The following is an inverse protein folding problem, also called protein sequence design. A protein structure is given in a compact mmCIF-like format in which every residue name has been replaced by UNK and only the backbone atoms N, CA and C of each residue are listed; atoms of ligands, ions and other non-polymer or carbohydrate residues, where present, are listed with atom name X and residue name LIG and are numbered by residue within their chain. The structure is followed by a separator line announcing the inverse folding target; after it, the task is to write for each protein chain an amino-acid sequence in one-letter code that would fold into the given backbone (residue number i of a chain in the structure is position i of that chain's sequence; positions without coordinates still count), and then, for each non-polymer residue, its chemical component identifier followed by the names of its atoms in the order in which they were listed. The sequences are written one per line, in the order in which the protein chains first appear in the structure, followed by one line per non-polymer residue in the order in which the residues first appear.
data_IF_621960529173
#
_entry.id   IF_621960529173
#
_cell.length_a   1.000
_cell.length_b   1.000
_cell.length_c   1.000
_cell.angle_alpha   90.00
_cell.angle_beta   90.00
_cell.angle_gamma   90.00
#
_symmetry.space_group_name_H-M   'P 1'
#
loop_
_entity.id
_entity.type
_entity.pdbx_description
1 polymer ?
#
# COMPACT_ATOMS: atom_id res chain seq x y z
N UNK A 1 -61.07 11.21 -4.09
CA UNK A 1 -61.03 12.96 -4.70
C UNK A 1 -59.64 13.18 -4.07
N UNK A 2 -58.53 13.41 -4.83
CA UNK A 2 -57.19 13.68 -4.13
C UNK A 2 -57.06 15.13 -4.79
N UNK A 3 -56.07 15.24 -3.46
CA UNK A 3 -55.61 16.95 -4.26
C UNK A 3 -54.39 16.76 -3.30
N UNK A 4 -53.59 17.08 -4.53
CA UNK A 4 -51.91 16.88 -5.08
C UNK A 4 -51.74 18.68 -4.43
N UNK A 5 -50.81 18.93 -3.11
CA UNK A 5 -50.18 20.02 -2.82
C UNK A 5 -48.41 20.50 -3.29
N UNK A 6 -48.20 20.43 -4.32
CA UNK A 6 -46.39 20.27 -4.46
C UNK A 6 -45.87 21.80 -3.44
N UNK A 7 -44.71 21.64 -3.08
CA UNK A 7 -43.96 22.77 -2.18
C UNK A 7 -42.86 22.91 -2.96
N UNK A 8 -42.78 24.02 -3.25
CA UNK A 8 -41.47 23.76 -4.57
C UNK A 8 -40.44 24.87 -3.31
N UNK A 9 -39.39 24.41 -3.33
CA UNK A 9 -38.42 24.80 -1.91
C UNK A 9 -37.53 25.44 -3.04
N UNK A 10 -37.69 26.76 -3.68
CA UNK A 10 -36.62 27.75 -3.71
C UNK A 10 -35.27 27.55 -2.55
N UNK A 11 -33.97 26.96 -3.45
CA UNK A 11 -32.62 26.86 -2.68
C UNK A 11 -32.36 28.04 -3.31
N UNK A 12 -31.96 29.09 -2.43
CA UNK A 12 -31.07 30.24 -2.85
C UNK A 12 -29.51 29.31 -2.42
N UNK A 13 -28.72 29.51 -3.80
CA UNK A 13 -27.77 29.72 -4.08
C UNK A 13 -26.59 30.79 -3.16
N UNK A 14 -25.98 30.42 -1.72
CA UNK A 14 -25.46 31.03 -1.11
C UNK A 14 -23.47 30.44 -1.10
N UNK A 15 -23.34 31.34 -2.44
CA UNK A 15 -21.96 30.37 -2.85
C UNK A 15 -21.14 31.89 -2.08
N UNK A 16 -20.85 31.13 -0.67
CA UNK A 16 -19.78 32.16 0.24
C UNK A 16 -18.25 31.47 -0.19
N UNK A 17 -17.74 32.44 -0.53
CA UNK A 17 -15.87 32.31 -1.15
C UNK A 17 -15.31 32.40 0.00
N UNK A 18 -14.69 31.02 0.09
CA UNK A 18 -13.70 30.88 0.87
C UNK A 18 -12.38 31.29 0.56
N UNK A 19 -11.99 31.90 0.76
CA UNK A 19 -10.25 32.55 0.18
C UNK A 19 -9.50 31.89 1.19
N UNK A 20 -8.71 31.27 0.20
CA UNK A 20 -7.88 30.17 0.25
C UNK A 20 -6.68 31.12 0.91
N UNK A 21 -6.06 30.69 1.39
CA UNK A 21 -4.79 31.15 2.10
C UNK A 21 -3.78 30.83 0.96
N UNK A 22 -3.01 32.01 0.24
CA UNK A 22 -1.89 32.06 -0.36
C UNK A 22 -0.97 31.31 0.02
N UNK A 23 -0.57 29.80 -0.25
CA UNK A 23 0.17 29.13 -0.37
C UNK A 23 0.96 28.43 -1.58
N UNK A 24 2.74 28.87 -1.84
CA UNK A 24 3.39 28.96 -2.58
C UNK A 24 3.16 27.29 -3.31
N UNK A 25 2.48 26.35 -2.98
CA UNK A 25 2.71 24.87 -3.58
C UNK A 25 1.66 24.98 -4.79
N UNK A 26 0.90 26.04 -4.87
CA UNK A 26 -0.60 25.56 -5.92
C UNK A 26 0.13 26.48 -7.40
N UNK A 27 0.63 26.74 -7.55
CA UNK A 27 1.61 27.24 -9.16
C UNK A 27 2.56 26.12 -9.71
N UNK A 28 1.67 24.58 -9.76
CA UNK A 28 2.31 23.86 -10.55
C UNK A 28 2.59 24.06 -11.92
N UNK A 29 3.47 23.86 -12.96
CA UNK A 29 3.03 23.95 -14.23
C UNK A 29 2.55 22.93 -14.24
N UNK A 30 1.60 23.27 -15.39
CA UNK A 30 0.06 21.65 -15.89
C UNK A 30 1.17 20.96 -17.34
N UNK A 31 2.10 20.33 -16.91
CA UNK A 31 2.93 19.67 -17.50
C UNK A 31 2.99 18.03 -17.24
N UNK A 32 1.77 17.56 -17.17
CA UNK A 32 1.50 16.14 -17.24
C UNK A 32 2.38 15.19 -17.82
N UNK A 33 3.27 15.70 -18.72
CA UNK A 33 4.75 14.74 -19.40
C UNK A 33 5.40 14.46 -18.36
N UNK A 34 5.89 13.10 -18.08
CA UNK A 34 7.12 12.75 -17.50
C UNK A 34 8.23 13.49 -17.63
N UNK A 35 9.16 13.57 -16.64
CA UNK A 35 10.38 14.59 -17.28
C UNK A 35 11.19 12.89 -18.12
N UNK A 36 12.36 12.94 -18.67
CA UNK A 36 13.66 12.36 -18.91
C UNK A 36 13.98 11.91 -17.73
N UNK A 37 14.42 12.53 -16.05
CA UNK A 37 14.90 12.13 -14.98
C UNK A 37 13.46 10.92 -14.29
N UNK A 38 12.44 11.33 -14.57
CA UNK A 38 11.53 10.57 -13.90
C UNK A 38 11.16 9.83 -14.21
N UNK A 39 11.06 9.36 -16.24
CA UNK A 39 11.27 8.25 -16.84
C UNK A 39 12.18 7.32 -16.24
N UNK A 40 13.31 7.78 -16.54
CA UNK A 40 14.76 6.87 -16.08
C UNK A 40 14.43 6.44 -14.47
N UNK A 41 14.01 7.10 -13.65
CA UNK A 41 13.74 6.21 -12.51
C UNK A 41 12.71 5.29 -12.30
N UNK A 42 11.11 5.91 -12.92
CA UNK A 42 10.16 5.09 -13.30
C UNK A 42 10.19 3.80 -13.63
N UNK A 43 11.03 4.00 -14.66
CA UNK A 43 10.96 2.77 -16.00
C UNK A 43 11.52 1.04 -14.97
N UNK A 44 12.21 1.32 -14.54
CA UNK A 44 12.44 -0.43 -13.58
C UNK A 44 11.27 -0.46 -12.26
N UNK A 45 10.51 0.35 -12.06
CA UNK A 45 9.31 -0.03 -11.09
C UNK A 45 8.03 -0.50 -12.17
N UNK A 46 8.20 0.15 -13.58
CA UNK A 46 6.73 -0.57 -13.86
C UNK A 46 7.55 -1.61 -14.94
N UNK A 47 8.77 -1.52 -14.96
CA UNK A 47 9.03 -3.26 -15.32
C UNK A 47 9.07 -4.30 -14.60
N UNK A 48 9.40 -3.73 -13.56
CA UNK A 48 8.88 -4.91 -12.04
C UNK A 48 7.38 -5.47 -11.77
N UNK A 49 6.35 -4.04 -12.35
CA UNK A 49 4.70 -4.20 -12.15
C UNK A 49 4.23 -5.06 -13.47
N UNK A 50 4.76 -4.72 -14.99
CA UNK A 50 5.02 -5.61 -16.29
C UNK A 50 5.15 -7.68 -15.95
N UNK A 51 6.28 -7.43 -15.57
CA UNK A 51 6.70 -8.92 -14.93
C UNK A 51 5.74 -9.39 -14.26
N UNK A 52 5.16 -8.71 -12.92
CA UNK A 52 4.59 -9.46 -11.61
C UNK A 52 2.60 -9.83 -12.53
N UNK A 53 2.44 -8.72 -13.75
CA UNK A 53 1.05 -9.45 -14.25
C UNK A 53 1.15 -10.46 -15.26
N UNK A 54 2.77 -10.51 -15.72
CA UNK A 54 2.48 -11.88 -16.65
C UNK A 54 1.92 -13.36 -15.98
N UNK A 55 1.54 -14.21 -16.53
CA UNK A 55 0.83 -15.05 -16.43
C UNK A 55 1.90 -16.16 -16.05
N UNK A 56 1.81 -17.30 -14.64
CA UNK A 56 2.61 -17.95 -14.69
C UNK A 56 2.61 -18.24 -12.72
N UNK A 57 3.44 -18.63 -12.25
CA UNK A 57 3.38 -18.76 -10.92
C UNK A 57 3.44 -17.91 -10.19
N UNK A 58 2.96 -17.79 -8.68
CA UNK A 58 3.23 -16.74 -7.61
C UNK A 58 4.41 -16.61 -7.64
N UNK A 59 4.98 -15.12 -7.91
CA UNK A 59 5.78 -14.56 -7.72
C UNK A 59 6.26 -13.10 -7.51
N UNK A 60 7.43 -12.57 -6.78
CA UNK A 60 7.39 -11.27 -5.81
C UNK A 60 9.29 -10.88 -7.18
N UNK A 61 8.47 -9.82 -7.61
CA UNK A 61 9.14 -8.94 -8.70
C UNK A 61 9.98 -7.20 -7.89
N UNK A 62 11.53 -7.96 -7.37
CA UNK A 62 11.69 -6.95 -6.98
C UNK A 62 11.96 -5.49 -7.67
N UNK A 63 12.06 -4.55 -7.15
CA UNK A 63 12.09 -3.32 -8.09
C UNK A 63 13.68 -2.80 -8.34
N UNK A 64 14.29 -3.42 -7.88
CA UNK A 64 16.27 -3.50 -7.79
C UNK A 64 16.70 -4.46 -7.12
N UNK A 65 17.67 -5.02 -7.94
CA UNK A 65 18.37 -6.50 -7.74
C UNK A 65 17.90 -7.51 -7.61
N UNK A 66 18.04 -8.61 -7.19
CA UNK A 66 17.45 -10.09 -6.56
C UNK A 66 17.36 -9.91 -5.27
N UNK A 67 16.13 -10.74 -4.76
CA UNK A 67 15.90 -11.10 -3.43
C UNK A 67 17.19 -11.84 -2.79
N UNK A 68 17.61 -10.93 -1.66
CA UNK A 68 18.80 -12.09 -1.05
C UNK A 68 18.47 -13.27 -0.79
N UNK A 69 19.31 -14.24 -0.71
CA UNK A 69 19.29 -15.12 0.43
C UNK A 69 19.24 -15.03 1.49
N UNK A 70 18.55 -15.41 2.45
CA UNK A 70 18.67 -15.23 3.92
C UNK A 70 17.93 -16.48 4.74
N UNK A 71 18.09 -16.46 5.89
CA UNK A 71 17.88 -17.58 6.58
C UNK A 71 16.52 -17.38 7.53
N UNK A 72 16.10 -15.41 7.59
CA UNK A 72 14.68 -15.44 7.84
C UNK A 72 14.19 -13.93 6.88
N UNK A 73 13.00 -13.82 6.06
CA UNK A 73 12.65 -12.89 5.25
C UNK A 73 11.52 -12.47 6.03
N UNK A 74 11.39 -11.12 6.37
CA UNK A 74 9.85 -10.89 7.02
C UNK A 74 9.31 -10.15 5.13
N UNK A 75 7.85 -10.48 5.32
CA UNK A 75 6.86 -10.11 4.47
C UNK A 75 5.95 -9.01 4.78
N UNK A 76 5.77 -8.17 4.29
CA UNK A 76 4.80 -6.90 4.60
C UNK A 76 4.10 -7.04 3.19
N UNK A 77 2.74 -7.46 3.47
CA UNK A 77 1.98 -7.07 2.17
C UNK A 77 1.00 -6.00 2.10
N UNK A 78 1.04 -5.37 1.22
CA UNK A 78 0.01 -4.22 1.36
C UNK A 78 -0.20 -3.19 -0.39
N UNK A 79 -1.37 -2.78 -0.38
CA UNK A 79 -1.49 -2.02 -1.19
C UNK A 79 -0.64 -0.49 -1.88
N UNK A 80 -0.60 -0.11 -0.64
CA UNK A 80 0.51 1.05 -0.13
C UNK A 80 0.21 2.12 -0.50
N UNK A 81 -1.42 2.73 -0.91
CA UNK A 81 -1.99 3.41 -1.09
C UNK A 81 -2.52 4.56 -0.04
N UNK A 82 -1.78 4.90 0.53
CA UNK A 82 0.32 5.49 0.46
C UNK A 82 0.47 4.20 1.39
N UNK A 83 2.17 4.18 1.24
CA UNK A 83 2.46 3.66 2.31
C UNK A 83 2.50 4.93 3.80
N UNK A 84 1.80 3.77 4.94
CA UNK A 84 1.92 4.82 6.37
C UNK A 84 2.91 4.88 7.11
N UNK A 85 3.05 5.84 8.06
CA UNK A 85 3.99 5.33 9.57
C UNK A 85 3.75 4.12 10.13
N UNK A 86 2.25 3.49 10.08
CA UNK A 86 1.86 2.16 10.73
C UNK A 86 3.04 1.24 10.05
N UNK A 87 2.30 1.19 8.72
CA UNK A 87 3.39 0.36 7.34
C UNK A 87 4.98 0.25 7.86
N UNK A 88 5.40 1.40 7.78
CA UNK A 88 6.82 1.91 8.08
C UNK A 88 7.39 1.02 9.35
N UNK A 89 6.73 1.41 10.77
CA UNK A 89 6.53 0.87 11.98
C UNK A 89 6.81 -0.82 11.74
N UNK A 90 5.70 -1.84 11.06
CA UNK A 90 5.44 -2.83 11.50
C UNK A 90 6.75 -3.43 10.30
N UNK A 91 7.38 -2.48 9.43
CA UNK A 91 8.54 -3.25 8.41
C UNK A 91 9.70 -3.15 9.70
N UNK A 92 10.08 -2.12 10.21
CA UNK A 92 10.99 -1.89 11.64
C UNK A 92 10.85 -2.88 12.14
N UNK A 93 9.51 -3.14 13.04
CA UNK A 93 9.64 -4.06 13.88
C UNK A 93 9.72 -5.51 13.29
N UNK A 94 9.21 -5.69 12.37
CA UNK A 94 9.65 -7.25 11.73
C UNK A 94 11.39 -7.21 11.70
N UNK A 95 12.29 -6.31 11.31
CA UNK A 95 13.14 -6.22 11.36
C UNK A 95 14.26 -6.60 12.28
N UNK A 96 13.56 -5.77 14.33
CA UNK A 96 13.99 -6.25 14.89
C UNK A 96 13.40 -7.52 15.80
N UNK A 97 12.55 -8.35 14.52
CA UNK A 97 12.08 -9.53 15.65
C UNK A 97 13.10 -10.52 14.57
N UNK A 98 14.20 -9.90 13.96
CA UNK A 98 14.95 -10.92 13.72
C UNK A 98 15.17 -11.50 12.02
N UNK A 99 14.40 -10.61 11.67
CA UNK A 99 14.05 -10.73 9.66
C UNK A 99 15.29 -10.11 9.17
N UNK A 100 16.16 -10.47 8.95
CA UNK A 100 17.22 -10.25 7.98
C UNK A 100 17.27 -9.57 6.92
N UNK A 101 16.01 -9.35 5.77
CA UNK A 101 15.31 -8.33 5.08
C UNK A 101 13.54 -8.21 5.37
N UNK A 102 13.51 -7.53 4.95
CA UNK A 102 11.74 -7.33 5.03
C UNK A 102 11.20 -6.32 3.65
N UNK A 103 10.62 -7.61 2.97
CA UNK A 103 10.07 -7.17 1.48
C UNK A 103 9.05 -6.99 1.89
N UNK A 104 8.75 -5.54 1.09
CA UNK A 104 7.31 -5.01 1.01
C UNK A 104 6.80 -5.10 -0.38
N UNK A 105 5.72 -6.22 -0.05
CA UNK A 105 5.21 -6.48 -1.65
C UNK A 105 4.04 -5.82 -1.78
N UNK A 106 4.22 -5.36 -3.04
CA UNK A 106 3.05 -4.63 -2.96
C UNK A 106 2.17 -5.44 -4.41
N UNK A 107 1.03 -5.55 -4.23
CA UNK A 107 -0.46 -6.41 -4.72
C UNK A 107 -1.18 -5.04 -5.33
N UNK A 108 -0.70 -5.40 -6.78
CA UNK A 108 -1.53 -4.31 -7.89
C UNK A 108 -2.72 -4.20 -7.42
N UNK A 109 -3.75 -5.32 -6.85
CA UNK A 109 -5.10 -5.05 -6.59
C UNK A 109 -5.18 -5.44 -5.23
N UNK A 110 -6.21 -4.91 -4.68
CA UNK A 110 -6.54 -5.29 -3.23
C UNK A 110 -7.97 -6.13 -3.74
N UNK A 111 -8.04 -7.69 -3.05
CA UNK A 111 -9.39 -8.07 -2.88
C UNK A 111 -10.34 -7.65 -1.89
N UNK A 112 -10.05 -6.79 -1.48
CA UNK A 112 -11.08 -6.47 0.25
C UNK A 112 -11.35 -4.98 -0.15
N UNK A 113 -10.89 -3.97 -1.41
CA UNK A 113 -10.83 -2.85 -1.57
C UNK A 113 -11.49 -2.38 -3.44
N UNK A 114 -12.89 -2.62 -3.65
CA UNK A 114 -13.56 -2.33 -4.72
C UNK A 114 -13.93 -0.54 -4.26
N UNK A 115 -13.46 0.00 -5.28
CA UNK A 115 -13.78 1.37 -5.68
C UNK A 115 -13.33 2.33 -5.12
N UNK A 116 -12.18 2.15 -4.09
CA UNK A 116 -11.29 3.27 -3.71
C UNK A 116 -10.32 3.85 -4.70
N UNK A 117 -10.56 5.40 -4.79
CA UNK A 117 -9.18 5.80 -5.50
C UNK A 117 -7.89 5.84 -5.17
N UNK A 118 -7.35 5.37 -6.31
CA UNK A 118 -6.31 4.65 -6.12
C UNK A 118 -4.90 5.61 -6.78
N UNK A 119 -3.79 5.80 -6.40
CA UNK A 119 -2.68 7.06 -7.15
C UNK A 119 -2.09 5.24 -7.73
N UNK A 120 -1.50 5.71 -9.61
CA UNK A 120 -0.91 4.98 -9.98
C UNK A 120 0.05 3.79 -9.53
N UNK A 121 -0.04 2.58 -9.78
CA UNK A 121 0.94 1.57 -9.10
C UNK A 121 1.98 1.83 -9.05
N UNK A 122 2.77 2.23 -10.28
CA UNK A 122 4.26 3.04 -10.42
C UNK A 122 4.47 4.38 -9.57
N UNK A 123 3.78 5.28 -9.04
CA UNK A 123 3.74 5.76 -8.36
C UNK A 123 4.00 5.21 -6.61
N UNK A 124 3.06 4.61 -6.23
CA UNK A 124 3.07 4.11 -5.22
C UNK A 124 4.26 2.76 -4.62
N UNK A 125 4.82 2.46 -5.56
CA UNK A 125 6.22 1.94 -5.77
C UNK A 125 7.05 2.79 -5.53
N UNK A 126 7.85 4.07 -6.13
CA UNK A 126 8.23 5.09 -5.98
C UNK A 126 8.57 5.42 -4.94
N UNK A 127 7.20 5.61 -4.22
CA UNK A 127 6.80 6.47 -2.94
C UNK A 127 7.62 5.19 -1.71
N UNK A 128 7.31 4.13 -1.66
CA UNK A 128 7.80 3.03 -0.87
C UNK A 128 9.10 2.78 -1.31
N UNK A 129 9.58 2.85 -2.60
CA UNK A 129 11.03 2.44 -2.77
C UNK A 129 12.35 4.28 -2.25
N UNK A 130 11.37 4.78 -2.25
CA UNK A 130 11.83 6.39 -1.67
C UNK A 130 12.02 6.19 -0.23
N UNK A 131 11.07 5.83 0.53
CA UNK A 131 11.51 5.47 1.62
C UNK A 131 12.19 3.83 2.44
N UNK A 132 12.59 3.02 0.84
CA UNK A 132 13.23 2.07 1.30
C UNK A 132 14.54 2.34 1.21
N UNK A 133 15.09 3.29 0.55
CA UNK A 133 16.23 3.63 -0.24
C UNK A 133 17.33 3.78 0.92
N UNK A 134 17.40 4.28 2.22
CA UNK A 134 17.99 4.52 3.44
C UNK A 134 18.20 3.20 4.54
N UNK A 135 17.25 2.35 4.25
CA UNK A 135 17.35 0.80 4.70
C UNK A 135 18.02 -0.49 3.64
N UNK A 136 19.01 -0.87 3.77
CA UNK A 136 19.36 -1.96 2.92
C UNK A 136 18.79 -3.33 3.39
N UNK A 137 18.16 -3.39 4.65
CA UNK A 137 17.29 -4.42 4.59
C UNK A 137 15.61 -4.26 4.17
N UNK A 138 15.69 -3.16 3.96
CA UNK A 138 14.18 -2.90 2.99
C UNK A 138 13.99 -3.28 1.77
N UNK A 139 13.19 -4.58 1.50
CA UNK A 139 13.34 -4.75 -0.48
C UNK A 139 12.05 -3.74 -1.02
N UNK A 140 11.29 -3.77 -1.94
CA UNK A 140 10.43 -3.61 -2.40
C UNK A 140 10.73 -4.25 -3.95
N UNK A 141 8.88 -4.53 -3.46
CA UNK A 141 8.93 -5.69 -4.60
C UNK A 141 7.11 -5.27 -5.07
N UNK A 142 6.94 -5.58 -6.48
CA UNK A 142 5.32 -6.14 -7.00
C UNK A 142 5.15 -7.71 -6.73
N UNK A 143 4.21 -7.75 -6.61
CA UNK A 143 3.63 -9.30 -6.11
C UNK A 143 3.08 -9.49 -7.68
N UNK A 144 2.78 -11.00 -7.79
CA UNK A 144 2.18 -11.36 -9.30
C UNK A 144 0.36 -11.77 -8.84
N UNK A 145 0.72 -12.28 -7.35
CA UNK A 145 -1.00 -12.80 -6.85
C UNK A 145 -1.19 -11.58 -5.83
N UNK A 146 -2.61 -11.68 -5.36
CA UNK A 146 -3.15 -10.74 -4.25
C UNK A 146 -2.93 -11.31 -3.22
N UNK A 147 -3.09 -13.21 -3.05
CA UNK A 147 -3.39 -13.88 -2.06
C UNK A 147 -1.65 -13.83 -0.95
N UNK A 148 -2.10 -13.76 0.44
CA UNK A 148 -0.82 -13.53 0.97
C UNK A 148 -0.28 -14.90 1.17
N UNK A 149 -1.00 -16.05 0.97
CA UNK A 149 -0.57 -17.47 1.16
C UNK A 149 0.38 -17.47 -0.07
N UNK A 150 0.22 -17.22 -1.47
CA UNK A 150 1.05 -17.57 -2.59
C UNK A 150 2.09 -16.26 -2.31
N UNK A 151 2.43 -15.06 -1.99
CA UNK A 151 3.19 -14.45 -1.69
C UNK A 151 4.44 -15.17 -1.03
N UNK A 152 3.53 -15.75 0.21
CA UNK A 152 4.63 -15.96 1.52
C UNK A 152 5.53 -17.51 0.65
N UNK A 153 4.84 -18.39 -0.30
CA UNK A 153 5.18 -19.41 -0.73
C UNK A 153 6.14 -18.79 -1.67
N UNK A 154 6.19 -17.86 -2.36
CA UNK A 154 7.29 -17.01 -3.41
C UNK A 154 8.26 -16.73 -2.84
N UNK A 155 8.31 -15.86 -1.78
CA UNK A 155 9.25 -15.25 -0.85
C UNK A 155 9.79 -16.38 0.04
N UNK A 156 9.95 -17.65 0.17
CA UNK A 156 10.28 -18.62 0.63
C UNK A 156 11.29 -19.54 -0.37
N UNK A 157 10.22 -19.79 -1.80
CA UNK A 157 10.86 -20.11 -2.86
C UNK A 157 12.85 -19.22 -2.80
N UNK A 158 11.81 -18.02 -3.26
CA UNK A 158 12.65 -17.09 -3.37
C UNK A 158 14.17 -16.90 -2.29
N UNK A 159 13.83 -16.70 -1.21
CA UNK A 159 14.95 -16.64 0.18
C UNK A 159 15.78 -17.81 0.38
N UNK A 160 15.07 -19.11 0.42
CA UNK A 160 15.72 -19.81 0.43
C UNK A 160 15.19 -20.24 2.04
N UNK A 161 14.84 -19.31 2.86
CA UNK A 161 14.84 -18.99 4.39
C UNK A 161 13.25 -19.02 5.14
N UNK A 162 13.56 -18.64 6.66
CA UNK A 162 11.87 -18.96 6.68
C UNK A 162 11.36 -17.91 6.38
N UNK A 163 9.83 -17.84 6.33
CA UNK A 163 9.18 -16.15 6.42
C UNK A 163 8.27 -15.87 7.42
N UNK A 164 8.12 -14.53 7.61
CA UNK A 164 7.82 -13.96 8.98
C UNK A 164 6.68 -13.10 7.95
N UNK A 165 5.83 -13.47 8.13
CA UNK A 165 4.20 -12.54 7.77
C UNK A 165 3.97 -11.51 8.49
N UNK A 166 4.02 -10.24 8.24
CA UNK A 166 3.77 -8.80 9.31
C UNK A 166 2.68 -8.50 9.03
N UNK A 167 1.69 -8.75 10.18
CA UNK A 167 -0.11 -8.28 9.54
C UNK A 167 -0.35 -7.21 11.53
N UNK A 168 -1.37 -6.74 10.85
CA UNK A 168 -2.03 -6.00 12.14
C UNK A 168 -3.47 -7.30 12.50
N UNK A 169 -3.52 -6.84 13.94
CA UNK A 169 -4.77 -7.53 13.84
C UNK A 169 -5.57 -7.68 12.94
N UNK A 170 -6.25 -6.57 12.54
CA UNK A 170 -7.00 -6.26 10.95
C UNK A 170 -6.85 -7.34 10.11
N UNK A 171 -5.80 -7.32 9.86
CA UNK A 171 -5.39 -8.38 8.22
C UNK A 171 -5.08 -9.65 9.21
N UNK A 172 -4.79 -10.41 10.45
CA UNK A 172 -4.85 -11.04 10.65
C UNK A 172 -6.12 -11.86 10.75
N UNK A 173 -7.30 -11.07 10.74
CA UNK A 173 -8.61 -11.60 11.13
C UNK A 173 -8.85 -12.26 9.85
N UNK A 174 -8.85 -11.33 8.72
CA UNK A 174 -9.28 -11.25 7.59
C UNK A 174 -8.30 -12.87 6.89
N UNK A 175 -7.44 -13.23 7.44
CA UNK A 175 -6.78 -14.65 6.48
C UNK A 175 -7.60 -15.72 6.46
N UNK A 176 -8.18 -15.46 7.77
CA UNK A 176 -9.37 -16.74 8.13
C UNK A 176 -10.60 -16.85 7.93
N UNK A 177 -11.28 -15.16 6.92
CA UNK A 177 -12.62 -15.17 6.48
C UNK A 177 -11.87 -16.43 4.67
N UNK A 178 -13.64 -16.84 4.71
CA UNK A 178 -13.67 -18.16 3.93
C UNK A 178 -13.75 -17.68 2.73
N UNK A 179 -14.30 -16.46 2.25
CA UNK A 179 -14.68 -15.91 1.00
C UNK A 179 -13.77 -15.82 0.22
N UNK A 180 -12.26 -15.21 0.80
CA UNK A 180 -10.97 -15.08 0.04
C UNK A 180 -10.62 -16.24 -0.73
N UNK A 181 -11.08 -17.56 -0.48
CA UNK A 181 -10.27 -18.61 -1.05
C UNK A 181 -11.39 -19.61 -1.82
N UNK A 182 -10.81 -20.54 -2.36
CA UNK A 182 -11.95 -21.70 -3.08
C UNK A 182 -12.02 -22.70 -1.61
N UNK A 183 -10.91 -22.99 -1.70
CA UNK A 183 -10.47 -23.96 0.25
C UNK A 183 -10.16 -23.59 0.94
N UNK A 184 -10.71 -22.96 1.91
CA UNK A 184 -9.81 -22.00 3.02
C UNK A 184 -9.17 -22.64 3.68
N UNK A 185 -9.83 -24.02 4.37
CA UNK A 185 -8.98 -24.70 4.62
C UNK A 185 -7.30 -25.53 4.22
N UNK A 186 -7.30 -25.32 2.94
CA UNK A 186 -5.87 -26.44 2.25
C UNK A 186 -5.22 -24.36 2.26
N UNK A 187 -5.50 -23.07 1.75
CA UNK A 187 -5.40 -22.03 2.08
C UNK A 187 -4.67 -21.94 3.42
N UNK A 188 -5.00 -22.08 4.53
CA UNK A 188 -4.60 -21.68 6.16
C UNK A 188 -3.70 -22.93 5.89
N UNK A 189 -3.84 -23.98 5.91
CA UNK A 189 -2.79 -25.19 6.13
C UNK A 189 -1.53 -24.85 5.42
N UNK A 190 -1.81 -24.39 4.28
CA UNK A 190 -0.64 -24.26 3.21
C UNK A 190 0.29 -22.65 3.67
N UNK A 191 -0.45 -21.79 4.54
CA UNK A 191 -0.02 -20.41 4.62
C UNK A 191 0.87 -20.74 6.04
N UNK A 192 0.06 -21.56 7.16
CA UNK A 192 0.95 -22.02 8.02
C UNK A 192 2.49 -23.37 7.86
N UNK A 193 2.61 -23.77 6.96
CA UNK A 193 3.67 -23.96 6.19
C UNK A 193 4.61 -23.03 5.90
N UNK A 194 3.78 -22.50 5.50
CA UNK A 194 4.89 -20.98 3.98
C UNK A 194 5.43 -20.03 4.80
N UNK A 195 4.59 -19.98 6.35
CA UNK A 195 5.13 -18.81 7.03
C UNK A 195 4.61 -18.62 8.62
N UNK A 196 5.27 -18.12 9.50
CA UNK A 196 4.95 -17.84 10.84
C UNK A 196 4.57 -16.19 10.70
N UNK A 197 3.66 -16.42 11.37
CA UNK A 197 2.56 -15.00 11.90
C UNK A 197 3.45 -13.80 12.52
N UNK A 198 3.51 -12.43 12.57
CA UNK A 198 3.44 -11.89 13.37
C UNK A 198 3.05 -10.53 13.39
N UNK A 199 2.03 -10.34 14.22
CA UNK A 199 0.99 -9.87 14.85
C UNK A 199 0.99 -8.32 15.34
N UNK A 200 1.08 -7.54 14.96
CA UNK A 200 0.92 -5.95 15.33
C UNK A 200 -0.68 -5.69 16.08
N UNK A 201 -0.57 -5.38 17.04
CA UNK A 201 -1.95 -4.30 18.01
C UNK A 201 -2.23 -3.57 16.73
N UNK A 202 -3.84 -3.18 16.95
CA UNK A 202 -4.68 -1.96 15.94
C UNK A 202 -5.54 -2.31 16.80
N UNK A 203 -5.64 -0.88 16.97
CA UNK A 203 -6.90 -0.15 17.92
C UNK A 203 -8.24 -0.34 17.62
N UNK A 204 -9.31 -1.47 18.27
CA UNK A 204 -10.56 -1.72 18.41
C UNK A 204 -10.21 -3.45 17.40
N UNK A 205 -9.41 -3.61 17.50
CA UNK A 205 -9.26 -5.32 16.83
C UNK A 205 -8.67 -6.12 17.64
N UNK A 206 -9.24 -7.19 18.27
CA UNK A 206 -8.51 -8.05 19.29
C UNK A 206 -7.86 -8.96 18.36
N UNK A 207 -7.14 -9.43 19.29
CA UNK A 207 -5.79 -10.67 17.79
C UNK A 207 -6.79 -11.94 18.06
N UNK A 208 -7.43 -12.19 16.79
CA UNK A 208 -7.87 -13.64 16.29
C UNK A 208 -7.40 -14.42 17.32
N UNK A 209 -8.22 -15.00 17.39
CA UNK A 209 -7.90 -17.15 17.42
C UNK A 209 -7.64 -17.36 16.15
N UNK A 210 -6.54 -17.79 15.84
CA UNK A 210 -5.82 -18.36 14.44
C UNK A 210 -5.32 -19.99 14.79
N UNK A 211 -6.08 -20.60 13.86
CA UNK A 211 -4.92 -22.27 13.52
C UNK A 211 -3.61 -21.83 12.70
N UNK A 212 -2.81 -20.76 13.38
CA UNK A 212 -2.01 -20.64 12.33
C UNK A 212 -0.72 -20.26 13.66
N UNK A 213 0.34 -20.43 13.72
CA UNK A 213 1.41 -19.90 14.36
C UNK A 213 1.70 -18.60 14.30
N UNK A 214 1.23 -18.07 15.60
CA UNK A 214 0.87 -16.33 15.42
C UNK A 214 2.18 -16.23 16.88
N UNK A 215 2.54 -14.72 16.45
CA UNK A 215 3.62 -14.16 17.73
C UNK A 215 3.63 -12.84 17.55
N UNK A 216 3.21 -12.08 18.72
CA UNK A 216 3.05 -10.91 19.00
C UNK A 216 4.19 -9.74 17.98
N UNK A 217 4.09 -9.08 17.87
CA UNK A 217 4.74 -7.90 17.37
C UNK A 217 4.57 -6.80 17.80
N UNK A 218 5.70 -6.23 18.77
CA UNK A 218 5.86 -5.34 19.27
C UNK A 218 5.91 -4.03 18.10
N UNK A 219 5.00 -2.46 18.28
CA UNK A 219 4.93 -1.54 17.65
C UNK A 219 4.46 -0.40 18.54
N UNK A 220 4.80 0.79 18.71
CA UNK A 220 4.82 2.29 19.00
C UNK A 220 3.09 2.07 19.01
N UNK A 221 2.90 2.78 20.41
CA UNK A 221 1.19 2.79 20.59
C UNK A 221 0.43 3.28 19.62
N UNK A 222 1.29 4.62 18.93
CA UNK A 222 0.34 5.30 18.13
C UNK A 222 0.02 4.88 16.49
N UNK A 223 1.03 3.20 16.38
CA UNK A 223 0.35 2.60 15.26
C UNK A 223 -0.80 2.12 15.04
N UNK A 224 -1.87 1.71 15.78
CA UNK A 224 -3.29 1.01 15.79
C UNK A 224 -3.79 2.67 14.76
N UNK A 225 -3.62 4.11 15.08
CA UNK A 225 -4.75 4.95 14.66
C UNK A 225 -4.37 5.65 13.33
N UNK A 226 -2.96 4.97 13.05
CA UNK A 226 -2.46 5.22 11.35
C UNK A 226 -3.08 4.65 10.23
N UNK A 227 -4.07 5.45 9.65
CA UNK A 227 -4.14 4.75 8.72
C UNK A 227 -3.74 5.39 7.02
N UNK A 228 -4.35 4.85 6.32
CA UNK A 228 -3.69 4.95 4.79
C UNK A 228 -5.06 5.94 4.11
N UNK A 229 -6.40 5.69 4.92
CA UNK A 229 -7.87 6.39 4.46
C UNK A 229 -7.54 7.95 5.02
N UNK A 230 -7.25 8.28 6.41
CA UNK A 230 -6.95 9.09 7.11
C UNK A 230 -5.85 10.17 6.25
N UNK A 231 -4.91 9.44 5.71
CA UNK A 231 -3.58 9.86 4.50
C UNK A 231 -4.44 10.59 3.54
N UNK A 232 -5.29 9.70 2.98
CA UNK A 232 -5.81 10.56 1.90
C UNK A 232 -7.19 11.26 1.53
N UNK A 233 -7.42 11.13 2.73
CA UNK A 233 -8.65 12.66 3.05
C UNK A 233 -7.90 13.86 3.43
N UNK A 234 -6.73 13.54 4.26
CA UNK A 234 -5.56 14.91 4.53
C UNK A 234 -5.04 15.42 3.10
N UNK A 235 -4.84 14.43 2.38
CA UNK A 235 -4.20 14.83 1.30
C UNK A 235 -4.65 16.03 0.60
N UNK A 236 -6.12 14.83 0.18
CA UNK A 236 -7.44 15.59 -0.28
C UNK A 236 -7.91 17.39 -0.24
N UNK A 237 -7.84 16.96 1.36
CA UNK A 237 -7.76 18.83 1.77
C UNK A 237 -7.03 19.67 2.07
N UNK A 238 -5.46 19.11 1.57
CA UNK A 238 -4.29 19.78 1.68
C UNK A 238 -3.54 20.43 3.20
N UNK A 239 -4.02 19.26 3.76
CA UNK A 239 -3.47 19.42 5.00
C UNK A 239 -1.95 18.72 5.41
N UNK A 240 -1.19 18.61 6.31
CA UNK A 240 -0.26 18.06 6.65
C UNK A 240 0.02 16.69 6.74
N UNK A 241 1.12 16.21 6.10
CA UNK A 241 1.31 14.78 5.90
C UNK A 241 1.89 14.13 7.11
N UNK A 242 2.98 15.00 7.84
CA UNK A 242 3.81 14.35 8.41
C UNK A 242 3.47 13.29 9.23
N UNK A 243 2.61 13.30 10.20
CA UNK A 243 1.94 12.58 11.12
C UNK A 243 1.44 11.23 11.09
N UNK A 244 0.92 10.94 9.67
CA UNK A 244 0.54 10.01 8.68
C UNK A 244 1.15 8.93 7.98
N UNK A 245 2.41 10.22 7.22
CA UNK A 245 3.28 9.08 6.10
C UNK A 245 4.78 9.72 6.13
N UNK A 246 5.64 8.73 6.46
CA UNK A 246 7.40 8.86 6.48
C UNK A 246 7.49 10.26 5.30
N UNK A 247 8.09 10.90 5.50
CA UNK A 247 8.81 12.01 4.93
C UNK A 247 8.86 12.09 3.77
N UNK A 248 9.58 11.02 3.25
CA UNK A 248 9.86 10.45 1.88
C UNK A 248 8.62 10.18 0.90
N UNK A 249 7.62 9.94 1.87
CA UNK A 249 6.43 9.61 1.29
C UNK A 249 5.38 10.26 1.11
N UNK A 250 5.17 11.25 2.20
CA UNK A 250 4.61 12.56 2.05
C UNK A 250 5.32 13.29 1.13
N UNK A 251 6.33 14.03 0.71
CA UNK A 251 7.20 14.61 -0.23
C UNK A 251 6.54 13.76 -1.76
N UNK A 252 6.61 12.70 -1.85
CA UNK A 252 6.21 11.44 -2.80
C UNK A 252 4.63 12.21 -3.67
N UNK A 253 3.77 12.23 -2.37
CA UNK A 253 2.16 12.26 -2.57
C UNK A 253 1.88 13.72 -3.09
N UNK A 254 2.77 14.49 -2.43
CA UNK A 254 2.64 15.92 -2.35
C UNK A 254 2.90 16.41 -3.94
N UNK A 255 4.42 15.59 -4.44
CA UNK A 255 4.97 15.78 -6.02
C UNK A 255 4.09 15.49 -6.65
N UNK A 256 2.87 14.55 -6.72
CA UNK A 256 2.49 13.91 -7.77
C UNK A 256 1.03 14.44 -7.68
N UNK A 257 0.55 15.00 -6.49
CA UNK A 257 -1.10 15.13 -6.82
C UNK A 257 -1.96 14.20 -6.60
N UNK A 258 -1.44 13.16 -6.39
CA UNK A 258 -2.23 12.04 -6.13
C UNK A 258 -3.28 11.64 -5.89
N UNK A 259 -3.70 12.63 -4.58
CA UNK A 259 -5.10 12.75 -3.78
C UNK A 259 -5.22 14.31 -4.19
N UNK A 260 -4.95 15.05 -4.52
CA UNK A 260 -5.82 16.07 -5.17
C UNK A 260 -6.90 16.10 -5.77
N UNK A 261 -8.00 17.14 -4.98
CA UNK A 261 -9.16 16.89 -6.02
C UNK A 261 -8.69 17.73 -7.40
N UNK A 262 -10.35 16.68 -8.35
CA UNK A 262 -9.70 17.38 -10.05
C UNK A 262 -8.63 16.03 -10.93
N UNK A 263 -8.76 16.96 -11.89
CA UNK A 263 -8.15 15.52 -13.31
C UNK A 263 -6.74 16.09 -13.07
N UNK A 264 -6.31 16.74 -12.47
CA UNK A 264 -5.09 17.21 -13.08
C UNK A 264 -3.76 15.80 -12.88
N UNK A 265 -3.97 15.09 -11.86
CA UNK A 265 -3.38 13.68 -12.04
C UNK A 265 -3.81 12.39 -12.66
N UNK A 266 -4.83 12.68 -13.87
CA UNK A 266 -5.47 11.70 -15.15
C UNK A 266 -3.90 11.91 -16.06
N UNK A 267 -3.59 13.16 -16.01
CA UNK A 267 -2.56 13.53 -16.84
C UNK A 267 -1.07 12.65 -17.00
N UNK A 268 -0.72 12.67 -15.55
CA UNK A 268 -0.07 11.53 -15.23
C UNK A 268 -0.07 10.27 -15.33
N UNK A 269 -1.34 9.63 -14.80
CA UNK A 269 -1.60 8.29 -15.27
C UNK A 269 -1.21 8.17 -16.94
N UNK A 270 -2.00 9.39 -17.17
CA UNK A 270 -1.61 8.76 -18.78
C UNK A 270 -0.48 8.68 -19.35
N UNK A 271 0.66 8.93 -18.49
CA UNK A 271 1.69 9.67 -18.51
C UNK A 271 2.82 8.04 -18.33
N UNK A 272 1.96 7.72 -16.92
CA UNK A 272 2.32 6.65 -17.03
C UNK A 272 2.39 5.02 -17.33
N UNK A 273 1.03 4.96 -17.87
CA UNK A 273 0.25 4.00 -18.52
C UNK A 273 1.71 3.91 -20.02
N UNK A 274 2.07 4.74 -20.48
CA UNK A 274 2.67 4.16 -21.45
C UNK A 274 4.28 4.10 -20.95
N UNK A 275 4.72 4.04 -19.31
CA UNK A 275 5.79 2.84 -19.34
C UNK A 275 5.55 1.59 -18.93
N UNK A 276 4.06 1.20 -18.60
CA UNK A 276 3.73 -0.58 -18.31
C UNK A 276 3.47 -1.05 -19.81
N UNK A 277 3.50 -0.87 -20.72
CA UNK A 277 3.21 -1.52 -22.28
C UNK A 277 4.74 -2.15 -22.83
#
# INVERSE_FOLDING_TARGET
MALCLATTLHLDTVAEGVERPDQPWHARPMEGALTATERRRLAPLAAALARARQPGPARLEPVAGPLPRVGRAGLLAGTFNPLTRAHAALAVAGRRAGCAVVVLAMAPVSLAKEGVERAHPVDRLDWVAAWARRRPWAVVAAASSPLLVDMAEALGRATGGEVALLVGTDKAAQLVEPHWYEDPAAAIGRLDRAATLLVADRAGHPVPDLPLRATPLPTPAWVPERSATQARAAAARGQPLGDLLPAAVARGVERTGAYDPGDAYLVRIRALETLTV
#
